data_IF_665668953300
#
_entry.id   IF_665668953300
#
_cell.length_a   1.000
_cell.length_b   1.000
_cell.length_c   1.000
_cell.angle_alpha   90.00
_cell.angle_beta   90.00
_cell.angle_gamma   90.00
#
_symmetry.space_group_name_H-M   'P 1'
#
loop_
_entity.id
_entity.type
_entity.pdbx_description
1 polymer ?
#
# COMPACT_ATOMS: atom_id res chain seq x y z
N UNK A 1 5.83 -12.81 -2.80
CA UNK A 1 4.88 -11.68 -2.57
C UNK A 1 5.52 -11.98 -1.05
N UNK A 2 5.51 -10.76 0.02
CA UNK A 2 5.71 -10.98 1.58
C UNK A 2 4.47 -11.09 1.89
N UNK A 3 3.68 -12.27 2.08
CA UNK A 3 2.66 -12.40 2.65
C UNK A 3 1.64 -11.25 2.26
N UNK A 4 1.44 -10.69 3.28
CA UNK A 4 0.33 -9.62 3.96
C UNK A 4 0.64 -8.63 3.95
N UNK A 5 2.69 -8.04 3.19
CA UNK A 5 3.06 -6.93 3.80
C UNK A 5 3.54 -6.35 3.03
N UNK A 6 4.01 -4.88 2.77
CA UNK A 6 4.53 -4.36 1.68
C UNK A 6 5.37 -3.85 2.74
N UNK A 7 6.57 -4.16 2.25
CA UNK A 7 7.53 -3.39 2.44
C UNK A 7 8.04 -2.10 1.63
N UNK A 8 8.73 -1.14 2.34
CA UNK A 8 8.99 0.12 1.87
C UNK A 8 10.86 0.42 2.05
N UNK A 9 11.68 0.29 0.91
CA UNK A 9 12.59 0.53 0.90
C UNK A 9 13.37 1.89 0.41
N UNK A 10 14.17 2.23 0.40
CA UNK A 10 14.63 3.91 0.18
C UNK A 10 16.25 3.83 -0.75
N UNK A 11 16.29 4.17 -2.14
CA UNK A 11 17.59 3.84 -2.89
C UNK A 11 18.36 5.61 -2.86
N UNK A 12 19.66 5.98 -2.87
CA UNK A 12 20.00 6.65 -3.68
C UNK A 12 20.54 6.52 -5.37
N UNK A 13 20.65 5.24 -5.43
CA UNK A 13 21.21 4.86 -7.01
C UNK A 13 20.37 3.61 -7.39
N UNK A 14 19.51 3.23 -6.57
CA UNK A 14 18.75 1.94 -7.44
C UNK A 14 19.11 0.83 -7.07
N UNK A 15 20.55 0.59 -6.58
CA UNK A 15 21.25 -0.21 -6.20
C UNK A 15 21.63 -0.96 -4.62
N UNK A 16 21.95 0.16 -4.03
CA UNK A 16 21.78 -0.27 -2.56
C UNK A 16 20.54 0.30 -2.03
N UNK A 17 19.62 -0.55 -1.50
CA UNK A 17 18.66 -0.50 -1.16
C UNK A 17 18.86 -0.31 0.95
N UNK A 18 18.03 0.11 1.37
CA UNK A 18 17.73 0.52 2.79
C UNK A 18 16.15 0.05 3.24
N UNK A 19 16.14 -0.82 4.07
CA UNK A 19 14.72 -1.36 4.53
C UNK A 19 14.25 0.76 5.35
N UNK A 20 13.04 0.69 5.60
CA UNK A 20 12.64 1.84 5.91
C UNK A 20 11.43 1.86 6.98
N UNK A 21 10.71 0.57 6.35
CA UNK A 21 9.51 0.56 6.85
C UNK A 21 8.47 -0.27 6.28
N UNK A 22 7.22 -0.54 6.91
CA UNK A 22 6.48 -1.71 6.06
C UNK A 22 4.76 -0.93 6.29
N UNK A 23 3.90 -1.66 5.68
CA UNK A 23 2.45 -1.56 5.86
C UNK A 23 2.06 -2.89 5.82
N UNK A 24 1.69 -3.28 6.94
CA UNK A 24 0.53 -4.57 7.19
C UNK A 24 -1.19 -4.70 6.90
N UNK A 25 -1.28 -5.74 5.87
CA UNK A 25 -2.50 -5.82 5.64
C UNK A 25 -3.11 -6.88 6.19
N UNK A 26 -4.58 -6.84 6.50
CA UNK A 26 -5.42 -7.51 7.21
C UNK A 26 -6.52 -8.31 6.92
N UNK A 27 -7.04 -9.64 6.48
CA UNK A 27 -8.27 -9.42 6.39
C UNK A 27 -8.18 -9.65 5.07
N UNK A 28 -7.49 -9.34 3.81
CA UNK A 28 -7.79 -9.53 2.18
C UNK A 28 -6.36 -10.50 1.63
N UNK A 29 -5.99 -11.59 2.26
CA UNK A 29 -5.19 -12.62 1.81
C UNK A 29 -4.25 -12.16 1.45
N UNK A 30 -3.61 -12.97 0.87
CA UNK A 30 -1.58 -12.05 -0.15
C UNK A 30 -1.86 -11.23 -0.65
N UNK A 31 -1.07 -10.53 -0.81
CA UNK A 31 -0.88 -9.11 -1.73
C UNK A 31 0.08 -9.43 -2.27
N UNK A 32 -0.10 -8.72 -3.59
CA UNK A 32 1.32 -8.45 -4.92
C UNK A 32 0.88 -7.70 -5.77
N UNK A 33 2.09 -7.02 -6.79
CA UNK A 33 1.96 -5.76 -7.57
C UNK A 33 1.84 -4.56 -6.39
N UNK A 34 2.33 -3.97 -5.22
CA UNK A 34 1.97 -2.86 -4.66
C UNK A 34 2.75 -2.18 -5.71
N UNK A 35 1.64 -0.60 -5.57
CA UNK A 35 1.71 0.51 -6.06
C UNK A 35 1.49 1.58 -4.64
N UNK A 36 2.34 2.68 -5.07
CA UNK A 36 2.78 3.68 -4.38
C UNK A 36 2.61 5.36 -4.95
N UNK A 37 1.35 5.62 -5.54
CA UNK A 37 1.98 7.24 -5.84
C UNK A 37 1.03 8.07 -5.11
N UNK A 38 1.27 9.41 -5.56
CA UNK A 38 0.41 10.80 -5.20
C UNK A 38 -0.39 11.56 -6.29
N UNK A 39 -2.06 11.34 -5.82
CA UNK A 39 -2.81 11.77 -6.65
C UNK A 39 -3.50 13.24 -5.82
N UNK A 40 -3.91 14.33 -6.97
CA UNK A 40 -4.85 15.29 -6.64
C UNK A 40 -6.42 15.12 -6.25
N UNK A 41 -7.40 15.18 -5.67
CA UNK A 41 -8.62 14.90 -5.33
C UNK A 41 -9.42 16.48 -6.05
N UNK A 42 -10.58 16.15 -6.51
CA UNK A 42 -11.41 17.35 -6.94
C UNK A 42 -11.30 18.54 -6.47
N UNK A 43 -11.12 18.44 -4.59
CA UNK A 43 -11.38 19.54 -4.28
C UNK A 43 -10.15 20.28 -4.07
N UNK A 44 -9.15 19.81 -4.65
CA UNK A 44 -7.49 20.40 -5.03
C UNK A 44 -6.86 19.64 -3.84
N UNK A 45 -6.79 18.95 -2.57
CA UNK A 45 -6.04 18.13 -1.71
C UNK A 45 -5.13 17.19 -3.02
N UNK A 46 -4.16 16.86 -2.29
CA UNK A 46 -3.24 15.74 -2.63
C UNK A 46 -3.48 14.74 -1.42
N UNK A 47 -3.28 13.35 -1.97
CA UNK A 47 -3.45 11.88 -1.18
C UNK A 47 -2.54 11.29 -1.91
N UNK A 48 -1.75 10.43 -1.04
CA UNK A 48 -1.29 8.81 -0.89
C UNK A 48 -1.96 8.25 -1.02
N UNK A 49 -1.96 7.44 -2.33
CA UNK A 49 -2.49 5.96 -2.19
C UNK A 49 -1.51 4.73 -2.11
N UNK A 50 -1.52 4.22 -1.23
CA UNK A 50 -0.85 2.70 -1.35
C UNK A 50 -2.26 1.56 -2.34
N UNK A 51 -1.59 0.57 -2.79
CA UNK A 51 -2.44 -0.22 -3.54
C UNK A 51 -1.87 -2.08 -3.70
N UNK A 52 -3.04 -2.72 -3.89
CA UNK A 52 -2.14 -4.43 -4.59
C UNK A 52 -3.22 -5.03 -4.69
N UNK A 53 -2.40 -6.11 -5.49
CA UNK A 53 -3.77 -7.11 -5.85
C UNK A 53 -3.95 -7.68 -4.70
N UNK A 54 -5.18 -8.25 -4.28
CA UNK A 54 -5.24 -8.76 -3.18
C UNK A 54 -6.37 -10.03 -3.92
N UNK A 55 -6.03 -11.41 -2.59
CA UNK A 55 -7.00 -12.53 -2.56
C UNK A 55 -7.80 -12.65 -2.02
N UNK A 56 -8.97 -11.91 -1.43
CA UNK A 56 -9.87 -11.41 -0.73
C UNK A 56 -10.87 -13.11 -0.50
N UNK A 57 -10.83 -13.81 -1.25
CA UNK A 57 -11.48 -14.93 -1.37
C UNK A 57 -11.58 -15.55 -0.01
N UNK A 58 -11.06 -15.72 0.43
CA UNK A 58 -10.88 -16.24 1.81
C UNK A 58 -11.69 -15.76 2.84
N UNK A 59 -12.28 -14.04 2.91
CA UNK A 59 -13.03 -13.73 3.95
C UNK A 59 -14.28 -13.14 3.28
N UNK A 60 -14.09 -13.82 2.09
CA UNK A 60 -15.58 -13.12 0.90
C UNK A 60 -15.70 -12.24 0.61
N UNK A 61 -14.39 -11.32 0.08
CA UNK A 61 -14.30 -10.68 -0.46
C UNK A 61 -13.40 -10.36 -2.21
N UNK A 62 -13.08 -9.27 -2.73
CA UNK A 62 -12.86 -9.51 -4.44
C UNK A 62 -11.58 -9.85 -4.39
N UNK A 63 -11.28 -10.85 -5.70
CA UNK A 63 -10.18 -11.33 -5.85
C UNK A 63 -9.21 -9.83 -7.02
N UNK A 64 -8.91 -8.64 -6.65
CA UNK A 64 -8.98 -7.97 -7.59
C UNK A 64 -8.27 -6.53 -7.05
N UNK A 65 -7.93 -5.72 -6.90
CA UNK A 65 -6.85 -4.22 -6.79
C UNK A 65 -7.77 -3.51 -5.20
N UNK A 66 -6.67 -3.63 -4.11
CA UNK A 66 -7.56 -2.79 -2.96
C UNK A 66 -6.68 -1.67 -2.68
N UNK A 67 -7.35 -0.74 -2.23
CA UNK A 67 -6.37 0.03 -1.94
C UNK A 67 -6.67 1.18 -0.89
N UNK A 68 -6.06 1.72 -0.07
CA UNK A 68 -5.88 2.71 0.89
C UNK A 68 -5.41 4.47 0.45
N UNK A 69 -6.39 5.30 0.76
CA UNK A 69 -5.40 6.68 0.82
C UNK A 69 -4.80 7.29 2.18
N UNK A 70 -4.09 7.74 2.02
CA UNK A 70 -3.24 8.19 3.31
C UNK A 70 -2.64 9.17 3.08
N UNK A 71 -1.42 9.24 3.76
CA UNK A 71 -0.20 10.11 4.13
C UNK A 71 0.90 8.85 4.03
N UNK A 72 2.22 9.62 3.00
CA UNK A 72 3.37 8.54 3.35
C UNK A 72 4.40 9.70 3.60
N UNK A 73 5.55 9.22 4.75
CA UNK A 73 6.60 10.34 4.65
C UNK A 73 7.76 9.96 4.55
N UNK A 74 7.92 8.98 3.63
CA UNK A 74 9.11 8.05 2.70
C UNK A 74 9.73 7.17 3.51
N UNK A 75 9.14 6.85 4.74
CA UNK A 75 9.64 5.65 5.26
C UNK A 75 8.31 4.81 5.75
N UNK A 76 7.14 5.30 5.94
CA UNK A 76 6.05 4.63 6.66
C UNK A 76 4.62 5.29 5.85
N UNK A 77 3.89 4.27 5.48
CA UNK A 77 2.13 4.92 5.33
C UNK A 77 1.29 4.66 6.13
N UNK A 78 0.70 5.63 6.52
CA UNK A 78 -0.60 5.58 7.10
C UNK A 78 -1.67 5.93 6.73
N UNK A 79 -2.61 4.71 6.51
CA UNK A 79 -3.76 4.87 5.86
C UNK A 79 -4.61 5.95 6.65
N UNK A 80 -6.05 6.57 5.69
CA UNK A 80 -6.69 6.89 6.46
C UNK A 80 -7.88 6.51 6.92
N UNK A 81 -7.78 5.35 6.45
CA UNK A 81 -8.89 4.19 7.04
C UNK A 81 -8.32 3.11 7.11
N UNK A 82 -8.52 2.08 8.04
CA UNK A 82 -7.91 0.81 8.28
C UNK A 82 -8.02 -0.41 7.11
N UNK A 83 -9.79 -0.32 6.90
CA UNK A 83 -9.79 -1.32 5.65
C UNK A 83 -10.07 -0.59 4.23
N UNK A 84 -9.59 -1.37 3.58
CA UNK A 84 -9.33 -1.23 1.85
C UNK A 84 -10.73 -0.99 1.15
N UNK A 85 -10.36 0.04 0.43
CA UNK A 85 -11.86 0.07 -0.77
C UNK A 85 -11.49 -0.71 -2.18
#
# INVERSE_FOLDING_TARGET
AEGTKVGFYESQNLKEWRYTGSFQTENIGIIECPDLYKMRADDGTYKWVLGASANGKGTGKPNTYAYWTGSFNGNEFTADEAEPQ
#
